data_IF_868198868597
#
_entry.id   IF_868198868597
#
_cell.length_a   1.000
_cell.length_b   1.000
_cell.length_c   1.000
_cell.angle_alpha   90.00
_cell.angle_beta   90.00
_cell.angle_gamma   90.00
#
_symmetry.space_group_name_H-M   'P 1'
#
loop_
_entity.id
_entity.type
_entity.pdbx_description
1 polymer ?
#
# COMPACT_ATOMS: atom_id res chain seq x y z
N UNK A 1 -8.21 1.68 42.75
CA UNK A 1 -8.99 1.94 43.65
C UNK A 1 -9.64 0.50 44.43
N UNK A 2 -8.94 -0.27 45.29
CA UNK A 2 -9.74 -1.15 46.11
C UNK A 2 -9.13 -1.77 47.31
N UNK A 3 -8.39 -0.53 47.68
CA UNK A 3 -8.25 -0.78 48.92
C UNK A 3 -9.23 -1.11 50.18
N UNK A 4 -10.42 -0.76 50.73
CA UNK A 4 -11.09 -1.01 51.38
C UNK A 4 -12.80 -1.68 51.50
N UNK A 5 -13.28 -1.59 50.69
CA UNK A 5 -14.31 -2.48 49.87
C UNK A 5 -15.02 -3.39 49.04
N UNK A 6 -15.51 -4.64 49.42
CA UNK A 6 -15.89 -5.58 48.15
C UNK A 6 -17.14 -5.21 48.24
N UNK A 7 -17.50 -4.24 46.72
CA UNK A 7 -18.46 -4.16 46.38
C UNK A 7 -19.29 -5.29 45.45
N UNK A 8 -20.17 -6.47 45.51
CA UNK A 8 -20.43 -7.46 44.98
C UNK A 8 -20.98 -6.58 44.01
N UNK A 9 -20.35 -6.99 42.58
CA UNK A 9 -20.95 -6.52 40.89
C UNK A 9 -20.41 -5.21 40.35
N UNK A 10 -19.35 -4.29 41.25
CA UNK A 10 -18.99 -3.43 41.33
C UNK A 10 -18.10 -3.81 39.48
N UNK A 11 -17.68 -4.27 39.42
CA UNK A 11 -16.64 -4.78 38.46
C UNK A 11 -17.31 -4.70 37.03
N UNK A 12 -18.78 -5.21 37.25
CA UNK A 12 -20.21 -5.15 36.07
C UNK A 12 -20.02 -3.88 35.76
N UNK A 13 -21.09 -2.62 36.85
CA UNK A 13 -21.04 -1.71 36.40
C UNK A 13 -19.98 -0.93 36.36
N UNK A 14 -18.56 -0.94 36.50
CA UNK A 14 -17.38 -0.08 35.70
C UNK A 14 -17.74 -0.99 34.79
N UNK A 15 -17.33 -1.72 34.02
CA UNK A 15 -17.75 -2.55 32.22
C UNK A 15 -18.49 -1.91 32.08
N UNK A 16 -19.74 -1.48 32.37
CA UNK A 16 -20.88 -1.28 31.60
C UNK A 16 -21.09 0.21 31.49
N UNK A 17 -20.40 0.89 32.16
CA UNK A 17 -19.96 2.66 32.20
C UNK A 17 -19.16 2.53 31.31
N UNK A 18 -17.68 2.17 31.16
CA UNK A 18 -16.74 2.28 30.60
C UNK A 18 -16.92 2.17 29.16
N UNK A 19 -18.04 0.86 28.97
CA UNK A 19 -18.43 0.98 27.27
C UNK A 19 -19.40 1.66 26.86
N UNK A 20 -20.37 2.68 27.69
CA UNK A 20 -20.99 3.39 27.09
C UNK A 20 -20.26 5.12 26.86
N UNK A 21 -18.60 5.05 27.63
CA UNK A 21 -17.72 6.06 27.13
C UNK A 21 -17.40 5.89 25.46
N UNK A 22 -17.86 7.26 24.66
CA UNK A 22 -17.87 7.04 23.65
C UNK A 22 -16.13 7.64 23.53
N UNK A 23 -15.20 8.48 24.29
CA UNK A 23 -13.58 8.28 24.40
C UNK A 23 -13.41 7.22 24.46
N UNK A 24 -13.92 6.67 25.51
CA UNK A 24 -13.35 5.19 26.17
C UNK A 24 -13.41 3.84 24.73
N UNK A 25 -14.27 3.93 23.90
CA UNK A 25 -14.39 3.50 22.48
C UNK A 25 -13.55 3.76 21.40
N UNK A 26 -13.51 5.46 21.42
CA UNK A 26 -12.47 5.44 20.35
C UNK A 26 -11.36 4.93 20.51
N UNK A 27 -10.70 5.21 21.56
CA UNK A 27 -9.18 4.76 22.28
C UNK A 27 -9.21 2.91 22.77
N UNK A 28 -9.96 2.91 22.82
CA UNK A 28 -9.79 1.09 22.83
C UNK A 28 -9.65 0.52 21.50
N UNK A 29 -8.99 0.63 20.99
CA UNK A 29 -8.65 -0.14 19.60
C UNK A 29 -8.43 -1.32 20.12
N UNK A 30 -9.66 -2.31 19.80
CA UNK A 30 -9.94 -3.90 19.62
C UNK A 30 -8.53 -4.39 18.75
N UNK A 31 -7.71 -5.17 19.15
CA UNK A 31 -7.08 -5.92 18.16
C UNK A 31 -7.91 -6.38 16.69
N UNK A 32 -7.72 -5.82 15.70
CA UNK A 32 -8.32 -6.29 14.56
C UNK A 32 -7.55 -7.21 14.62
N UNK A 33 -8.23 -8.50 14.26
CA UNK A 33 -8.04 -10.25 13.88
C UNK A 33 -8.10 -9.84 11.93
N UNK A 34 -6.66 -9.56 11.10
CA UNK A 34 -6.21 -9.43 10.62
C UNK A 34 -6.54 -10.49 9.28
N UNK A 35 -7.87 -10.87 8.50
CA UNK A 35 -8.00 -12.10 7.70
C UNK A 35 -7.24 -12.03 6.63
N UNK A 36 -6.19 -12.73 6.84
CA UNK A 36 -5.11 -13.23 5.42
C UNK A 36 -5.93 -13.41 4.54
N UNK A 37 -6.11 -13.43 3.47
CA UNK A 37 -6.10 -13.81 1.95
C UNK A 37 -5.12 -14.91 1.37
N UNK A 38 -5.30 -15.80 0.77
CA UNK A 38 -4.80 -16.63 0.25
C UNK A 38 -3.46 -15.94 -0.47
N UNK A 39 -2.02 -16.09 -0.21
CA UNK A 39 -1.25 -15.49 -1.69
C UNK A 39 -1.32 -15.35 -2.57
N UNK A 40 -1.38 -14.77 -3.97
CA UNK A 40 -1.53 -15.29 -5.28
C UNK A 40 0.16 -16.10 -5.46
N UNK A 41 0.20 -17.44 -6.11
CA UNK A 41 0.56 -18.15 -6.64
C UNK A 41 1.91 -17.58 -6.90
N UNK A 42 2.52 -16.62 -7.54
CA UNK A 42 3.30 -15.94 -7.51
C UNK A 42 4.27 -15.56 -6.31
N UNK A 43 3.91 -15.63 -5.70
CA UNK A 43 4.61 -14.73 -4.22
C UNK A 43 4.84 -15.99 -3.24
N UNK A 44 4.61 -17.75 -3.66
CA UNK A 44 4.47 -18.52 -3.10
C UNK A 44 5.58 -19.81 -3.93
N UNK A 45 5.06 -19.33 -4.92
CA UNK A 45 6.31 -20.36 -5.61
C UNK A 45 7.83 -19.79 -6.38
N UNK A 46 8.92 -20.13 -6.01
CA UNK A 46 9.83 -19.68 -6.71
C UNK A 46 9.81 -19.94 -7.99
N UNK A 47 10.31 -18.40 -8.89
CA UNK A 47 10.56 -17.83 -10.84
C UNK A 47 11.13 -17.52 -10.79
N UNK A 48 11.58 -16.88 -12.02
CA UNK A 48 12.58 -16.44 -12.45
C UNK A 48 12.32 -15.51 -12.05
N UNK A 49 13.59 -14.26 -11.54
CA UNK A 49 13.06 -12.73 -11.33
C UNK A 49 12.67 -11.82 -12.20
N UNK A 50 11.81 -11.01 -11.73
CA UNK A 50 11.06 -10.37 -13.14
C UNK A 50 9.90 -11.05 -13.75
N UNK A 51 9.86 -12.40 -13.94
CA UNK A 51 8.66 -13.02 -14.82
C UNK A 51 7.29 -12.38 -14.36
N UNK A 52 6.88 -12.87 -12.57
CA UNK A 52 5.50 -11.97 -12.44
C UNK A 52 5.82 -10.89 -11.52
N UNK A 53 5.27 -9.82 -11.86
CA UNK A 53 5.17 -8.49 -11.20
C UNK A 53 4.15 -7.63 -11.40
N UNK A 54 3.86 -6.99 -10.48
CA UNK A 54 3.04 -5.85 -10.44
C UNK A 54 3.39 -4.14 -10.73
N UNK A 55 2.35 -3.34 -11.49
CA UNK A 55 2.57 -2.17 -11.41
C UNK A 55 1.84 -1.03 -10.94
N UNK A 56 2.55 -0.39 -9.89
CA UNK A 56 2.10 0.49 -9.22
C UNK A 56 2.69 2.20 -9.70
N UNK A 57 1.55 3.16 -9.40
CA UNK A 57 2.38 4.67 -9.47
C UNK A 57 2.04 5.28 -8.57
N UNK A 58 3.22 5.87 -8.07
CA UNK A 58 2.87 6.79 -7.00
C UNK A 58 2.88 8.16 -7.77
N UNK A 59 2.28 9.11 -7.20
CA UNK A 59 1.29 10.47 -7.06
C UNK A 59 2.43 11.10 -7.97
N UNK A 60 1.77 12.61 -8.50
CA UNK A 60 2.85 13.34 -9.04
C UNK A 60 3.86 13.98 -8.18
N UNK A 61 4.86 14.04 -8.28
CA UNK A 61 6.10 14.72 -7.96
C UNK A 61 6.48 15.40 -9.13
N UNK A 62 6.98 16.89 -8.50
CA UNK A 62 7.60 17.89 -9.08
C UNK A 62 9.00 17.45 -9.23
N UNK A 63 9.27 17.59 -10.64
CA UNK A 63 10.77 16.78 -10.51
C UNK A 63 11.20 18.37 -11.56
N UNK A 64 12.84 18.61 -11.45
CA UNK A 64 13.49 19.28 -11.85
C UNK A 64 14.17 19.01 -12.67
N UNK A 65 14.54 19.23 -13.67
CA UNK A 65 14.91 18.11 -14.66
C UNK A 65 16.51 18.57 -14.57
N UNK A 66 16.60 19.99 -14.38
CA UNK A 66 18.10 20.18 -14.00
C UNK A 66 18.29 21.58 -12.73
N UNK A 67 19.17 21.93 -12.10
CA UNK A 67 19.39 22.53 -11.22
C UNK A 67 19.40 24.31 -11.87
N UNK A 68 18.88 25.47 -11.52
CA UNK A 68 19.38 26.83 -12.24
C UNK A 68 17.74 27.27 -11.62
N UNK A 69 18.50 28.70 -11.64
CA UNK A 69 17.38 29.91 -11.88
C UNK A 69 16.45 29.99 -13.28
N UNK A 70 15.37 29.97 -12.72
CA UNK A 70 14.44 29.76 -14.00
C UNK A 70 13.98 28.56 -14.24
N UNK A 71 14.23 26.85 -14.03
CA UNK A 71 14.04 26.22 -14.72
C UNK A 71 12.88 25.70 -13.95
N UNK A 72 11.52 25.04 -14.73
CA UNK A 72 10.50 24.95 -14.47
C UNK A 72 10.13 23.40 -13.71
N UNK A 73 9.86 23.50 -12.73
CA UNK A 73 9.63 21.82 -12.38
C UNK A 73 8.18 21.34 -12.88
N UNK A 74 8.44 20.13 -13.68
CA UNK A 74 7.55 19.33 -14.17
C UNK A 74 6.77 18.25 -13.23
N UNK A 75 5.12 18.05 -13.44
CA UNK A 75 4.52 17.10 -12.96
C UNK A 75 5.26 15.61 -13.23
N UNK A 76 5.54 14.61 -12.50
CA UNK A 76 6.07 12.87 -12.99
C UNK A 76 5.30 12.31 -12.19
N UNK A 77 5.44 10.93 -12.70
CA UNK A 77 4.73 10.10 -11.70
C UNK A 77 5.88 9.12 -11.56
N UNK A 78 6.33 8.61 -10.60
CA UNK A 78 7.34 7.31 -10.56
C UNK A 78 6.32 6.22 -10.82
N UNK A 79 6.40 5.12 -11.61
CA UNK A 79 6.21 3.89 -11.98
C UNK A 79 7.13 2.66 -11.76
N UNK A 80 6.78 2.12 -10.71
CA UNK A 80 6.98 0.90 -9.73
C UNK A 80 6.87 0.41 -10.20
N UNK A 81 7.88 -0.87 -11.02
CA UNK A 81 7.62 -2.48 -11.04
C UNK A 81 8.10 -3.20 -10.11
N UNK A 82 7.52 -3.93 -9.18
CA UNK A 82 7.57 -4.89 -7.94
C UNK A 82 7.29 -6.52 -8.82
N UNK A 83 8.71 -7.03 -8.98
CA UNK A 83 8.79 -8.64 -8.85
C UNK A 83 8.09 -9.68 -7.56
N UNK A 84 6.64 -9.87 -8.14
CA UNK A 84 6.40 -10.91 -6.84
C UNK A 84 7.47 -11.83 -6.56
N UNK A 85 8.23 -12.47 -6.85
CA UNK A 85 8.78 -13.30 -6.51
C UNK A 85 9.96 -13.34 -5.73
N UNK A 86 10.84 -12.10 -5.97
CA UNK A 86 12.14 -11.88 -5.42
C UNK A 86 11.57 -10.36 -4.54
N UNK A 87 10.01 -9.77 -4.61
CA UNK A 87 10.42 -8.24 -4.39
C UNK A 87 11.24 -7.37 -4.85
N UNK A 88 11.91 -7.82 -5.80
CA UNK A 88 12.59 -6.75 -6.36
C UNK A 88 11.69 -5.12 -6.94
N UNK A 89 12.55 -4.55 -6.72
CA UNK A 89 11.84 -3.06 -6.99
C UNK A 89 12.29 -2.36 -8.20
N UNK A 90 11.84 -2.30 -9.65
CA UNK A 90 12.13 -0.83 -10.45
C UNK A 90 11.60 0.26 -10.75
N UNK A 91 12.41 1.48 -10.49
CA UNK A 91 11.70 2.82 -10.81
C UNK A 91 11.99 2.97 -11.87
N UNK A 92 10.72 3.33 -12.74
CA UNK A 92 10.72 4.10 -14.31
C UNK A 92 9.88 5.71 -13.91
N UNK A 93 10.31 7.10 -14.53
CA UNK A 93 10.01 8.09 -14.64
C UNK A 93 8.32 7.85 -15.54
N UNK A 94 7.30 8.11 -15.06
CA UNK A 94 6.36 8.31 -15.96
C UNK A 94 5.85 9.70 -16.18
N UNK A 95 5.37 10.25 -17.61
CA UNK A 95 4.73 11.60 -17.53
C UNK A 95 3.27 12.04 -17.23
N UNK A 96 2.44 10.28 -17.17
CA UNK A 96 0.86 10.44 -16.94
C UNK A 96 0.40 8.85 -16.81
N UNK A 97 -0.52 9.04 -16.29
CA UNK A 97 -1.26 7.42 -15.64
C UNK A 97 -1.68 6.91 -16.95
N UNK A 98 -1.22 7.07 -18.35
CA UNK A 98 -2.09 6.48 -19.51
C UNK A 98 -1.45 5.23 -19.85
N UNK A 99 -2.61 4.66 -20.10
CA UNK A 99 -2.10 3.10 -20.84
C UNK A 99 -0.75 3.32 -21.46
N UNK A 100 -0.82 4.16 -22.49
CA UNK A 100 0.53 4.27 -23.15
C UNK A 100 2.07 4.88 -23.16
N UNK A 101 1.94 5.32 -21.73
CA UNK A 101 3.14 5.55 -21.25
C UNK A 101 3.32 4.53 -19.49
N UNK A 102 2.21 3.62 -19.40
CA UNK A 102 2.60 2.40 -19.06
C UNK A 102 3.10 1.38 -19.57
N UNK A 103 2.32 1.08 -20.62
CA UNK A 103 3.40 0.17 -22.10
C UNK A 103 5.05 0.68 -22.23
N UNK A 104 4.89 2.44 -22.62
CA UNK A 104 6.08 2.44 -22.64
C UNK A 104 7.55 2.41 -21.76
N UNK A 105 6.90 2.19 -20.56
CA UNK A 105 7.72 1.89 -19.27
C UNK A 105 8.05 0.49 -18.56
N UNK A 106 6.90 0.00 -19.47
CA UNK A 106 6.85 -1.85 -19.30
C UNK A 106 7.69 -1.97 -20.76
N UNK A 107 7.94 -1.89 -21.64
CA UNK A 107 8.35 -1.56 -22.88
C UNK A 107 10.01 -1.85 -23.16
N UNK A 108 10.31 -0.75 -22.01
CA UNK A 108 12.03 -0.43 -21.76
C UNK A 108 12.49 -1.56 -20.95
N UNK A 109 11.20 -2.21 -20.02
CA UNK A 109 11.77 -3.56 -19.22
C UNK A 109 11.49 -4.80 -20.11
N UNK A 110 10.54 -4.88 -20.76
CA UNK A 110 10.27 -6.38 -21.52
C UNK A 110 11.71 -6.42 -22.84
N UNK A 111 11.94 -5.93 -22.63
CA UNK A 111 13.69 -6.53 -23.58
C UNK A 111 13.80 -7.85 -22.71
N UNK A 112 13.67 -7.92 -21.06
CA UNK A 112 13.65 -9.01 -20.85
C UNK A 112 12.87 -10.08 -20.29
N UNK A 113 12.21 -10.06 -21.58
CA UNK A 113 10.81 -11.59 -21.41
C UNK A 113 10.04 -11.58 -20.28
N UNK A 114 9.41 -10.38 -19.62
CA UNK A 114 8.26 -10.53 -18.72
C UNK A 114 6.97 -10.55 -18.76
N UNK A 115 6.23 -11.48 -18.30
CA UNK A 115 4.57 -11.49 -17.95
C UNK A 115 4.13 -10.87 -17.39
N UNK A 116 4.18 -9.46 -17.02
CA UNK A 116 3.29 -8.50 -16.10
C UNK A 116 1.87 -8.35 -16.16
N UNK A 117 1.10 -8.95 -14.54
CA UNK A 117 -0.71 -8.54 -14.70
C UNK A 117 -0.44 -7.23 -14.30
N UNK A 118 -1.06 -6.31 -15.56
CA UNK A 118 -1.21 -5.53 -15.01
C UNK A 118 -2.71 -4.70 -13.85
N UNK A 119 -3.01 -5.43 -12.91
CA UNK A 119 -4.11 -5.24 -12.48
C UNK A 119 -5.04 -4.04 -12.65
N UNK A 120 -5.86 -3.94 -12.90
CA UNK A 120 -6.77 -2.39 -12.98
C UNK A 120 -6.76 -1.93 -11.77
N UNK A 121 -6.47 -0.76 -11.84
CA UNK A 121 -6.34 0.33 -10.57
C UNK A 121 -8.19 0.48 -10.31
N UNK A 122 -8.90 -0.63 -9.69
CA UNK A 122 -9.81 -0.65 -9.22
C UNK A 122 -9.55 0.62 -7.97
N UNK A 123 -10.77 2.02 -8.20
CA UNK A 123 -11.07 2.85 -7.35
C UNK A 123 -10.67 2.48 -5.64
N UNK A 124 -10.64 1.16 -5.76
CA UNK A 124 -10.46 0.19 -4.26
C UNK A 124 -9.46 -0.17 -3.49
N UNK A 125 -7.92 0.34 -4.43
CA UNK A 125 -6.98 0.00 -3.58
C UNK A 125 -6.04 0.71 -3.00
N UNK A 126 -7.04 2.04 -2.88
CA UNK A 126 -6.23 3.66 -2.61
C UNK A 126 -6.41 3.74 -0.56
N UNK A 127 -7.11 2.73 -0.17
CA UNK A 127 -7.31 2.73 1.12
C UNK A 127 -6.97 1.64 1.62
N UNK A 128 -5.89 1.46 2.42
CA UNK A 128 -5.38 0.50 3.39
C UNK A 128 -4.34 -0.52 2.97
#
# INVERSE_FOLDING_TARGET
>A
MKQKYWFVGAKAAIRREARRCVTGARFSSEFSNQIMVDLPAPRVNPGRAFLNGEIDFAGPFLITTRRGRGVKSIKMHVCAFVCLTTKAIHLDLASDLSAQTCIRALGKENKRKYSVTVAPISSEQIFF
#
